data_IF_306645687749
#
_entry.id   IF_306645687749
#
_cell.length_a   1.000
_cell.length_b   1.000
_cell.length_c   1.000
_cell.angle_alpha   90.00
_cell.angle_beta   90.00
_cell.angle_gamma   90.00
#
_symmetry.space_group_name_H-M   'P 1'
#
loop_
_entity.id
_entity.type
_entity.pdbx_description
1 polymer ?
#
# COMPACT_ATOMS: atom_id res chain seq x y z
N UNK A 1 -14.73 -15.86 -26.04
CA UNK A 1 -13.32 -16.09 -25.14
C UNK A 1 -12.28 -15.29 -25.42
N UNK A 2 -12.12 -13.92 -24.47
CA UNK A 2 -10.99 -13.30 -24.41
C UNK A 2 -9.18 -13.87 -24.90
N UNK A 3 -8.79 -12.88 -25.81
CA UNK A 3 -7.75 -13.47 -26.05
C UNK A 3 -6.56 -13.59 -25.59
N UNK A 4 -6.39 -12.97 -24.20
CA UNK A 4 -5.33 -13.21 -23.40
C UNK A 4 -5.72 -14.48 -22.75
N UNK A 5 -6.92 -14.82 -22.34
CA UNK A 5 -6.83 -16.46 -22.18
C UNK A 5 -6.34 -17.50 -23.07
N UNK A 6 -6.46 -17.11 -24.05
CA UNK A 6 -6.00 -18.15 -25.26
C UNK A 6 -4.45 -18.15 -25.22
N UNK A 7 -3.87 -17.28 -25.27
CA UNK A 7 -2.14 -16.84 -25.00
C UNK A 7 -1.63 -17.98 -24.04
N UNK A 8 -2.25 -17.38 -22.94
CA UNK A 8 -1.73 -18.26 -21.52
C UNK A 8 -1.88 -19.44 -21.58
N UNK A 9 -3.31 -20.02 -22.25
CA UNK A 9 -3.10 -21.63 -22.39
C UNK A 9 -2.32 -22.10 -23.21
N UNK A 10 -1.58 -21.82 -24.52
CA UNK A 10 -1.14 -22.34 -25.23
C UNK A 10 0.36 -22.14 -25.07
N UNK A 11 0.98 -21.26 -24.07
CA UNK A 11 2.08 -20.98 -23.22
C UNK A 11 2.13 -21.91 -22.35
N UNK A 12 1.14 -22.19 -21.15
CA UNK A 12 0.76 -23.56 -20.26
C UNK A 12 1.08 -25.19 -21.04
N UNK A 13 0.35 -25.01 -22.25
CA UNK A 13 0.46 -26.27 -22.80
C UNK A 13 2.12 -26.35 -23.44
N UNK A 14 2.43 -25.24 -23.81
CA UNK A 14 3.93 -25.56 -24.40
C UNK A 14 4.89 -26.03 -23.47
N UNK A 15 5.03 -25.01 -22.17
CA UNK A 15 5.67 -25.33 -21.03
C UNK A 15 5.64 -26.89 -20.91
N UNK A 16 4.73 -26.97 -20.68
CA UNK A 16 4.32 -28.53 -19.88
C UNK A 16 4.37 -29.76 -20.61
N UNK A 17 4.76 -29.74 -22.15
CA UNK A 17 4.93 -30.72 -22.97
C UNK A 17 6.60 -30.76 -23.09
N UNK A 18 7.12 -29.59 -23.17
CA UNK A 18 8.87 -29.06 -23.15
C UNK A 18 9.10 -29.75 -21.87
N UNK A 19 9.10 -29.81 -20.66
CA UNK A 19 9.64 -29.76 -19.41
C UNK A 19 9.90 -28.73 -18.67
N UNK A 20 9.67 -28.02 -19.52
CA UNK A 20 9.88 -25.94 -18.92
C UNK A 20 9.90 -26.16 -17.81
N UNK A 21 11.20 -24.68 -17.10
CA UNK A 21 10.58 -24.75 -15.39
C UNK A 21 9.38 -24.79 -14.80
N UNK A 22 9.50 -25.51 -13.48
CA UNK A 22 8.22 -25.75 -12.79
C UNK A 22 7.68 -24.21 -12.28
N UNK A 23 8.38 -23.51 -11.86
CA UNK A 23 8.30 -21.95 -11.31
C UNK A 23 7.28 -20.90 -12.56
N UNK A 24 7.73 -21.32 -14.06
CA UNK A 24 7.69 -20.31 -14.89
C UNK A 24 6.10 -21.31 -15.54
N UNK A 25 5.71 -22.66 -15.29
CA UNK A 25 4.59 -23.77 -15.04
C UNK A 25 3.58 -23.20 -14.19
N UNK A 26 4.32 -23.48 -13.28
CA UNK A 26 3.57 -22.64 -12.11
C UNK A 26 2.44 -21.04 -12.14
N UNK A 27 3.39 -20.24 -12.77
CA UNK A 27 2.96 -19.03 -12.35
C UNK A 27 1.67 -18.87 -13.75
N UNK A 28 1.80 -19.13 -15.05
CA UNK A 28 0.97 -19.23 -15.98
C UNK A 28 0.00 -19.98 -15.63
N UNK A 29 -0.05 -21.04 -14.83
CA UNK A 29 -1.41 -21.40 -14.24
C UNK A 29 -1.99 -20.88 -13.20
N UNK A 30 -1.43 -20.14 -12.13
CA UNK A 30 -2.14 -18.94 -11.15
C UNK A 30 -2.40 -17.99 -12.03
N UNK A 31 -1.86 -17.65 -13.25
CA UNK A 31 -2.43 -16.44 -13.83
C UNK A 31 -3.67 -16.75 -14.68
N UNK A 32 -3.67 -18.34 -15.01
CA UNK A 32 -4.81 -18.48 -15.51
C UNK A 32 -6.39 -18.49 -14.48
N UNK A 33 -5.96 -19.07 -13.33
CA UNK A 33 -6.70 -18.96 -12.50
C UNK A 33 -6.71 -17.42 -11.89
N UNK A 34 -6.49 -16.75 -12.04
CA UNK A 34 -6.36 -15.22 -11.28
C UNK A 34 -7.49 -14.83 -10.59
N UNK A 35 -8.88 -15.06 -11.69
CA UNK A 35 -10.05 -14.23 -11.14
C UNK A 35 -11.23 -15.14 -9.84
N UNK A 36 -10.31 -16.32 -9.56
CA UNK A 36 -10.47 -17.41 -8.39
C UNK A 36 -9.85 -17.08 -7.19
N UNK A 37 -8.51 -16.41 -7.59
CA UNK A 37 -7.63 -16.71 -6.30
C UNK A 37 -6.61 -16.11 -6.93
N UNK A 38 -6.56 -14.78 -6.28
CA UNK A 38 -5.52 -13.54 -6.28
C UNK A 38 -4.14 -13.68 -5.82
N UNK A 39 -4.02 -14.24 -4.57
CA UNK A 39 -3.52 -14.71 -3.66
C UNK A 39 -2.24 -15.10 -3.89
N UNK A 40 -2.68 -16.19 -4.77
CA UNK A 40 -1.83 -17.58 -5.48
C UNK A 40 -1.00 -16.77 -5.90
N UNK A 41 -1.50 -16.00 -7.09
CA UNK A 41 -0.73 -15.71 -7.83
C UNK A 41 0.41 -14.87 -8.11
N UNK A 42 -0.22 -13.90 -6.78
CA UNK A 42 0.74 -13.13 -6.21
C UNK A 42 1.55 -13.27 -4.90
N UNK A 43 1.63 -14.96 -4.21
CA UNK A 43 2.65 -15.54 -3.92
C UNK A 43 3.80 -15.72 -4.66
N UNK A 44 3.54 -16.06 -5.93
CA UNK A 44 3.94 -16.95 -7.00
C UNK A 44 4.82 -15.35 -7.64
N UNK A 45 4.40 -14.40 -8.38
CA UNK A 45 4.92 -13.08 -8.12
C UNK A 45 5.88 -12.68 -7.50
N UNK A 46 6.06 -12.35 -6.50
CA UNK A 46 6.58 -12.37 -4.57
C UNK A 46 8.15 -13.27 -5.13
N UNK A 47 7.61 -15.16 -5.32
CA UNK A 47 9.24 -15.54 -5.57
C UNK A 47 10.10 -15.29 -6.66
N UNK A 48 9.33 -14.94 -7.65
CA UNK A 48 9.77 -15.20 -9.09
C UNK A 48 10.86 -13.29 -8.68
N UNK A 49 10.09 -12.47 -8.12
CA UNK A 49 11.00 -11.33 -7.94
C UNK A 49 12.06 -11.98 -6.71
N UNK A 50 11.31 -12.23 -5.94
CA UNK A 50 12.93 -12.33 -4.94
C UNK A 50 14.28 -13.08 -5.22
N UNK A 51 13.83 -14.44 -6.39
CA UNK A 51 14.88 -15.05 -6.49
C UNK A 51 15.42 -14.93 -8.33
N UNK A 52 14.50 -13.67 -8.72
CA UNK A 52 15.11 -13.34 -10.06
C UNK A 52 14.96 -14.36 -11.05
N UNK A 53 14.13 -14.87 -11.41
CA UNK A 53 13.52 -16.57 -11.65
C UNK A 53 13.66 -15.66 -13.31
N UNK A 54 13.27 -14.65 -13.49
CA UNK A 54 13.30 -13.98 -14.78
C UNK A 54 14.41 -14.20 -15.28
N UNK A 55 15.09 -13.85 -15.11
CA UNK A 55 16.75 -13.51 -15.89
C UNK A 55 16.63 -14.95 -16.58
N UNK A 56 16.87 -16.01 -15.53
CA UNK A 56 16.91 -17.11 -16.29
C UNK A 56 16.44 -17.78 -17.46
N UNK A 57 14.77 -16.88 -17.45
CA UNK A 57 14.10 -17.14 -18.73
C UNK A 57 14.25 -16.12 -19.57
N UNK A 58 15.09 -15.63 -19.66
CA UNK A 58 15.33 -14.60 -20.75
C UNK A 58 15.38 -13.19 -20.91
N UNK A 59 14.51 -12.64 -19.64
CA UNK A 59 14.09 -11.26 -19.60
C UNK A 59 14.85 -10.74 -18.65
N UNK A 60 15.06 -9.28 -19.32
CA UNK A 60 15.96 -8.38 -18.99
C UNK A 60 15.15 -7.33 -17.75
N UNK A 61 13.87 -7.55 -17.39
CA UNK A 61 13.47 -7.40 -16.49
C UNK A 61 12.21 -8.22 -15.81
N UNK A 62 11.81 -7.99 -14.62
CA UNK A 62 10.45 -8.64 -14.01
C UNK A 62 9.45 -8.40 -14.82
N UNK A 63 9.02 -6.91 -14.96
CA UNK A 63 7.56 -6.59 -15.70
C UNK A 63 7.87 -6.78 -16.93
N UNK A 64 8.90 -7.03 -17.82
CA UNK A 64 9.40 -7.51 -19.01
C UNK A 64 8.07 -9.13 -19.46
N UNK A 65 8.77 -9.65 -18.25
CA UNK A 65 8.17 -11.22 -17.62
C UNK A 65 6.85 -11.07 -17.71
N UNK A 66 6.23 -10.48 -16.78
CA UNK A 66 5.17 -10.18 -16.70
C UNK A 66 3.84 -9.94 -17.46
N UNK A 67 4.83 -8.60 -18.63
CA UNK A 67 3.95 -8.06 -19.36
C UNK A 67 3.97 -8.77 -20.94
N UNK A 68 4.66 -9.34 -21.18
CA UNK A 68 5.03 -10.90 -22.06
C UNK A 68 4.47 -12.14 -22.15
N UNK A 69 4.80 -12.85 -21.36
CA UNK A 69 4.29 -14.28 -21.07
C UNK A 69 2.44 -14.08 -20.08
N UNK A 70 2.57 -13.40 -18.99
CA UNK A 70 1.63 -13.33 -18.14
C UNK A 70 0.68 -12.60 -18.75
N UNK A 71 0.60 -11.55 -19.06
CA UNK A 71 -0.36 -10.34 -19.85
C UNK A 71 -0.59 -9.63 -18.72
N UNK A 72 0.37 -9.32 -17.68
CA UNK A 72 0.02 -8.37 -16.77
C UNK A 72 0.79 -6.98 -16.90
N UNK A 73 -0.22 -6.27 -16.34
CA UNK A 73 0.36 -4.57 -16.62
C UNK A 73 1.25 -4.61 -15.64
N UNK A 74 2.24 -3.82 -15.25
CA UNK A 74 3.42 -3.08 -14.26
C UNK A 74 2.31 -3.15 -12.93
N UNK A 75 1.12 -1.78 -13.26
CA UNK A 75 0.80 -1.66 -11.97
C UNK A 75 -0.23 -2.61 -11.30
N UNK A 76 -0.93 -3.83 -11.82
CA UNK A 76 -1.25 -4.88 -11.65
C UNK A 76 -0.28 -5.57 -11.13
N UNK A 77 1.14 -6.36 -11.56
CA UNK A 77 1.57 -6.76 -10.81
C UNK A 77 2.49 -6.17 -9.33
N UNK A 78 2.38 -4.56 -9.80
CA UNK A 78 2.51 -3.76 -8.14
C UNK A 78 1.99 -3.91 -7.02
N UNK A 79 0.07 -4.22 -7.15
CA UNK A 79 -0.96 -4.15 -6.33
C UNK A 79 -0.92 -5.39 -6.11
N UNK A 80 -0.67 -6.85 -6.66
CA UNK A 80 -0.73 -7.86 -6.24
C UNK A 80 0.17 -8.32 -5.48
N UNK A 81 1.81 -7.85 -5.69
CA UNK A 81 3.01 -7.99 -4.82
C UNK A 81 2.79 -7.12 -3.31
N UNK A 82 1.87 -6.29 -3.84
CA UNK A 82 2.58 -5.10 -2.40
C UNK A 82 0.98 -5.78 -1.24
N UNK A 83 -0.13 -6.11 -1.79
CA UNK A 83 -1.29 -7.11 -1.21
C UNK A 83 -0.61 -7.93 -0.95
N UNK A 84 -0.44 -8.51 -1.24
CA UNK A 84 -0.03 -10.26 -0.99
C UNK A 84 1.41 -9.96 0.17
N UNK A 85 2.60 -9.08 0.55
CA UNK A 85 3.46 -8.62 1.10
C UNK A 85 2.15 -8.06 2.52
N UNK A 86 1.57 -7.59 2.42
CA UNK A 86 0.89 -6.52 3.16
C UNK A 86 -0.54 -7.86 3.99
N UNK A 87 -0.92 -8.73 3.59
CA UNK A 87 -0.91 -9.81 4.34
C UNK A 87 -0.51 -10.75 4.95
N UNK A 88 1.05 -10.89 4.19
CA UNK A 88 1.84 -12.01 5.39
C UNK A 88 2.77 -10.95 6.67
N UNK A 89 2.98 -9.79 6.09
CA UNK A 89 2.97 -8.95 7.37
C UNK A 89 2.21 -8.83 8.33
N UNK A 90 0.63 -8.22 7.99
CA UNK A 90 -0.18 -7.85 8.96
C UNK A 90 -1.80 -8.42 9.32
N UNK A 91 -1.74 -10.05 8.44
CA UNK A 91 -2.79 -10.73 8.82
C UNK A 91 -2.29 -11.52 8.17
N UNK A 92 -0.99 -13.13 8.55
CA UNK A 92 -0.48 -14.36 8.00
C UNK A 92 -1.89 -15.21 8.13
N UNK A 93 -2.92 -15.29 9.24
CA UNK A 93 -4.09 -16.01 9.06
C UNK A 93 -4.99 -15.86 7.98
N UNK A 94 -4.86 -15.25 6.95
CA UNK A 94 -5.64 -14.57 6.13
C UNK A 94 -5.42 -15.57 4.77
N UNK A 95 -4.12 -15.52 4.79
CA UNK A 95 -3.52 -16.27 3.80
C UNK A 95 -3.61 -17.78 3.43
N UNK A 96 -4.29 -18.47 4.86
CA UNK A 96 -5.07 -19.72 4.94
C UNK A 96 -6.27 -20.03 4.88
N UNK A 97 -6.68 -18.92 4.32
CA UNK A 97 -8.44 -19.05 4.05
C UNK A 97 -8.51 -19.53 2.94
N UNK A 98 -9.42 -20.44 2.47
CA UNK A 98 -10.19 -20.77 1.86
C UNK A 98 -10.83 -19.64 0.71
N UNK A 99 -11.47 -18.33 1.06
CA UNK A 99 -12.05 -17.83 0.19
C UNK A 99 -13.55 -18.09 0.29
N UNK A 100 -14.14 -19.33 0.80
CA UNK A 100 -15.43 -19.81 0.95
C UNK A 100 -16.31 -19.53 2.38
N UNK A 101 -15.82 -19.63 3.31
CA UNK A 101 -16.57 -19.41 4.82
C UNK A 101 -15.93 -18.19 5.05
N UNK A 102 -14.83 -17.40 4.79
CA UNK A 102 -14.44 -16.05 4.98
C UNK A 102 -13.89 -15.57 3.57
N UNK A 103 -14.38 -14.39 3.87
CA UNK A 103 -14.10 -13.66 2.23
C UNK A 103 -12.48 -13.03 2.68
N UNK A 104 -11.86 -13.27 1.39
CA UNK A 104 -10.53 -12.72 1.24
C UNK A 104 -10.54 -11.14 1.02
N UNK A 105 -9.91 -9.88 1.44
CA UNK A 105 -10.03 -8.94 1.59
C UNK A 105 -9.42 -8.93 -0.39
N UNK A 106 -10.27 -7.65 -0.93
CA UNK A 106 -9.98 -7.49 -2.18
C UNK A 106 -8.36 -6.49 -2.32
N UNK A 107 -7.61 -7.33 -3.26
CA UNK A 107 -6.45 -6.52 -3.68
C UNK A 107 -6.05 -5.04 -3.30
N UNK A 108 -7.20 -4.30 -4.12
CA UNK A 108 -7.57 -2.88 -3.92
C UNK A 108 -7.77 -1.99 -3.04
N UNK A 109 -8.29 -2.88 -1.71
CA UNK A 109 -8.79 -2.87 -0.20
C UNK A 109 -7.02 -3.16 0.49
N UNK A 110 -6.34 -3.71 0.15
CA UNK A 110 -5.33 -4.26 0.85
C UNK A 110 -4.19 -3.15 0.76
N UNK A 111 -3.97 -2.97 -0.95
CA UNK A 111 -3.39 -1.48 -1.27
C UNK A 111 -3.62 -0.34 -0.88
N UNK A 112 -5.01 -0.10 -0.52
CA UNK A 112 -5.82 0.72 0.25
C UNK A 112 -4.86 1.19 1.39
N UNK A 113 -5.00 -0.08 2.43
CA UNK A 113 -4.25 0.12 3.25
C UNK A 113 -3.24 0.00 3.81
N UNK A 114 -2.48 -0.88 2.55
CA UNK A 114 -0.60 -0.52 2.74
C UNK A 114 -0.53 0.89 2.75
N UNK A 115 -0.96 1.87 1.26
CA UNK A 115 -0.76 2.86 1.58
C UNK A 115 -0.88 3.84 2.76
N UNK A 116 -2.43 3.94 3.01
CA UNK A 116 -2.52 4.78 4.30
C UNK A 116 -2.00 3.95 5.51
N UNK A 117 -1.96 2.79 6.20
CA UNK A 117 -1.38 2.18 7.29
C UNK A 117 0.06 1.63 7.65
N UNK A 118 -0.18 0.78 6.11
CA UNK A 118 1.03 -0.28 6.42
C UNK A 118 2.51 0.65 5.75
N UNK A 119 2.70 1.79 5.38
CA UNK A 119 3.61 2.55 5.03
C UNK A 119 3.96 2.95 6.72
N UNK A 120 3.60 2.88 7.51
CA UNK A 120 3.73 3.30 8.95
C UNK A 120 4.66 2.54 10.00
N UNK A 121 4.62 0.96 9.42
CA UNK A 121 5.11 0.37 10.37
C UNK A 121 6.71 -0.64 9.19
N UNK A 122 6.39 -0.28 7.91
CA UNK A 122 7.65 -1.02 7.19
C UNK A 122 8.76 -0.48 8.09
N UNK A 123 10.14 -1.30 7.38
CA UNK A 123 11.51 -0.75 7.75
C UNK A 123 11.40 0.27 7.15
N UNK A 124 12.18 0.97 6.46
CA UNK A 124 12.45 1.94 5.00
C UNK A 124 13.70 1.34 4.50
N UNK A 125 13.13 0.05 4.34
CA UNK A 125 13.78 -0.88 3.74
C UNK A 125 13.60 -1.20 2.30
N UNK A 126 12.60 -0.24 1.70
CA UNK A 126 11.70 -0.55 0.26
C UNK A 126 12.29 0.37 -0.73
N UNK A 127 12.88 1.41 -0.73
CA UNK A 127 13.63 1.96 -1.65
C UNK A 127 15.12 2.05 -2.47
N UNK A 128 15.61 1.16 -1.34
CA UNK A 128 17.09 0.34 -2.42
C UNK A 128 16.73 -0.35 -3.46
N UNK A 129 16.26 0.26 -4.37
CA UNK A 129 16.01 -1.12 -5.50
C UNK A 129 17.35 -0.22 -6.48
N UNK A 130 18.54 -0.82 -6.25
CA UNK A 130 19.90 -0.70 -6.68
C UNK A 130 19.29 0.17 -8.42
N UNK A 131 19.93 1.41 -8.74
CA UNK A 131 20.11 1.88 -10.27
C UNK A 131 21.44 1.12 -10.57
N UNK A 132 21.20 0.17 -11.27
CA UNK A 132 22.22 -0.79 -11.75
C UNK A 132 22.25 0.36 -13.10
N UNK A 133 24.10 0.50 -12.98
CA UNK A 133 24.71 1.37 -14.60
C UNK A 133 24.28 0.64 -15.83
N UNK A 134 23.63 1.83 -16.63
CA UNK A 134 23.23 1.93 -17.67
C UNK A 134 23.02 2.69 -18.30
N UNK A 135 23.89 3.34 -19.35
CA UNK A 135 23.95 4.58 -19.91
C UNK A 135 22.75 4.51 -20.79
N UNK A 136 21.81 5.19 -20.54
CA UNK A 136 20.53 5.48 -21.42
C UNK A 136 19.40 6.94 -21.07
N UNK A 137 19.79 8.34 -21.53
CA UNK A 137 19.22 9.19 -21.17
C UNK A 137 18.00 9.19 -21.69
N UNK A 138 16.57 8.33 -20.75
CA UNK A 138 15.17 9.10 -20.92
C UNK A 138 14.34 8.12 -19.60
N UNK A 139 13.71 9.19 -19.26
CA UNK A 139 12.34 9.63 -18.51
C UNK A 139 11.99 8.01 -17.28
N UNK A 140 12.87 7.82 -16.45
CA UNK A 140 12.77 7.13 -15.47
C UNK A 140 12.31 8.23 -14.16
N UNK A 141 11.02 8.52 -14.09
CA UNK A 141 10.64 9.29 -12.91
C UNK A 141 10.55 7.54 -12.12
N UNK A 142 10.78 8.11 -10.92
CA UNK A 142 10.57 7.28 -9.61
C UNK A 142 9.34 7.90 -9.77
N UNK A 143 8.18 6.63 -9.30
CA UNK A 143 6.84 6.74 -9.11
C UNK A 143 6.32 8.22 -8.43
N UNK A 144 5.92 8.98 -8.89
CA UNK A 144 5.79 10.18 -8.32
C UNK A 144 4.39 9.76 -7.40
N UNK A 145 4.91 9.91 -6.39
CA UNK A 145 3.68 9.52 -5.06
C UNK A 145 2.23 10.95 -5.31
N UNK A 146 1.52 10.11 -6.61
CA UNK A 146 0.68 11.01 -7.61
C UNK A 146 -0.25 11.42 -6.06
N UNK A 147 -0.63 11.52 -5.26
CA UNK A 147 -1.35 11.61 -4.29
C UNK A 147 -0.90 12.48 -3.02
N UNK A 148 -1.91 13.08 -2.28
CA UNK A 148 -1.66 13.39 -0.51
C UNK A 148 -1.37 12.57 0.25
N UNK A 149 -0.13 13.00 0.89
CA UNK A 149 -0.10 11.72 2.12
C UNK A 149 -0.90 11.85 3.40
N UNK A 150 -1.52 9.90 3.54
CA UNK A 150 -2.19 10.27 4.53
C UNK A 150 -1.65 10.76 5.84
N UNK A 151 -3.07 11.09 6.32
CA UNK A 151 -2.32 11.28 8.00
C UNK A 151 -2.19 9.97 8.77
N UNK A 152 -1.53 10.47 10.09
CA UNK A 152 -1.47 9.30 10.98
C UNK A 152 -2.21 8.99 12.10
N UNK A 153 -3.09 7.88 11.47
CA UNK A 153 -4.04 7.10 12.38
C UNK A 153 -4.02 7.67 13.82
N UNK A 154 -4.76 7.81 14.50
CA UNK A 154 -5.22 7.30 15.60
C UNK A 154 -5.08 5.38 16.19
N UNK A 155 -4.66 5.33 17.17
CA UNK A 155 -4.51 3.59 17.45
C UNK A 155 -6.16 3.26 17.26
N UNK A 156 -7.10 3.70 17.44
CA UNK A 156 -8.59 3.30 17.59
C UNK A 156 -9.14 3.42 15.97
N UNK A 157 -8.52 4.14 15.52
CA UNK A 157 -8.94 4.42 13.93
C UNK A 157 -8.08 3.63 13.20
N UNK A 158 -7.19 2.95 14.32
CA UNK A 158 -6.34 2.04 12.90
C UNK A 158 -6.95 0.80 13.21
N UNK A 159 -7.41 0.47 14.07
CA UNK A 159 -7.53 -0.74 14.73
C UNK A 159 -8.75 -1.14 13.79
N UNK A 160 -10.12 -0.25 13.80
CA UNK A 160 -11.32 -0.08 13.30
C UNK A 160 -10.70 -0.30 11.73
N UNK A 161 -9.71 0.27 11.20
CA UNK A 161 -9.57 -0.21 9.79
C UNK A 161 -9.24 -1.48 9.74
N UNK A 162 -8.39 -1.96 10.09
CA UNK A 162 -7.77 -3.09 10.50
C UNK A 162 -9.06 -4.29 10.54
N UNK A 163 -9.68 -3.99 11.17
CA UNK A 163 -11.11 -4.75 11.52
C UNK A 163 -12.08 -4.70 9.83
N UNK A 164 -12.24 -3.81 9.70
CA UNK A 164 -12.71 -3.41 8.76
C UNK A 164 -12.40 -3.66 7.41
N UNK A 165 -10.87 -4.16 7.27
CA UNK A 165 -10.17 -4.71 5.75
C UNK A 165 -10.09 -6.25 5.85
N UNK A 166 -9.71 -6.52 7.27
CA UNK A 166 -9.10 -7.86 7.28
C UNK A 166 -9.97 -9.24 7.75
N UNK A 167 -11.11 -7.96 8.62
CA UNK A 167 -12.11 -9.39 9.30
C UNK A 167 -13.20 -9.43 8.78
N UNK A 168 -13.47 -7.80 8.16
CA UNK A 168 -15.32 -7.77 7.58
C UNK A 168 -14.84 -7.83 5.79
N UNK A 169 -13.58 -8.07 5.38
CA UNK A 169 -13.29 -7.51 4.03
C UNK A 169 -14.26 -6.98 3.41
N UNK A 170 -14.48 -5.39 4.14
CA UNK A 170 -15.10 -4.40 3.01
C UNK A 170 -14.75 -3.94 1.77
N UNK A 171 -15.40 -3.61 0.93
CA UNK A 171 -15.21 -3.33 -0.58
C UNK A 171 -14.78 -1.87 -0.09
N UNK A 172 -13.27 -1.81 -1.36
CA UNK A 172 -12.58 -0.09 -1.50
C UNK A 172 -13.56 0.93 -1.29
N UNK A 173 -15.28 0.99 -1.62
CA UNK A 173 -15.46 2.07 -2.06
C UNK A 173 -16.06 1.98 -0.72
N UNK A 174 -16.39 1.80 -0.11
CA UNK A 174 -16.91 1.44 1.56
C UNK A 174 -15.80 2.04 2.28
N UNK A 175 -15.07 1.37 2.24
CA UNK A 175 -13.83 2.27 2.80
C UNK A 175 -13.11 3.50 2.91
N UNK A 176 -13.35 3.45 1.66
CA UNK A 176 -12.64 5.35 1.20
C UNK A 176 -14.15 5.95 2.26
N UNK A 177 -15.42 5.84 1.67
CA UNK A 177 -16.85 6.58 2.13
C UNK A 177 -16.13 7.00 4.07
N UNK A 178 -15.42 5.33 4.40
CA UNK A 178 -15.41 5.70 6.07
C UNK A 178 -14.66 6.30 6.45
N UNK A 179 -13.01 6.00 5.85
CA UNK A 179 -11.74 6.33 6.35
C UNK A 179 -11.54 7.64 5.52
N UNK A 180 -11.63 7.92 4.51
CA UNK A 180 -10.84 9.23 3.49
C UNK A 180 -11.12 10.75 4.48
N UNK A 181 -12.07 10.98 5.08
CA UNK A 181 -12.11 12.39 5.71
C UNK A 181 -11.45 12.29 6.60
N UNK A 182 -10.90 10.93 7.93
CA UNK A 182 -9.75 11.28 8.15
C UNK A 182 -8.45 10.92 7.97
N UNK A 183 -7.99 10.01 6.65
CA UNK A 183 -6.93 10.01 6.03
C UNK A 183 -6.37 11.13 5.49
N UNK A 184 -7.68 11.69 4.48
CA UNK A 184 -7.11 13.08 3.26
C UNK A 184 -8.50 13.94 3.54
N UNK A 185 -8.45 14.74 4.92
CA UNK A 185 -9.04 15.63 5.05
C UNK A 185 -9.03 17.30 4.25
N UNK A 186 -10.25 17.14 3.35
CA UNK A 186 -9.87 18.49 2.78
C UNK A 186 -9.39 19.44 3.27
N UNK A 187 -8.56 20.26 2.55
CA UNK A 187 -8.02 21.42 3.20
C UNK A 187 -8.89 22.92 3.24
N UNK A 188 -8.86 24.03 3.81
CA UNK A 188 -10.21 24.58 3.66
C UNK A 188 -9.85 25.41 2.29
N UNK A 189 -11.04 25.99 1.64
CA UNK A 189 -10.78 26.25 0.70
C UNK A 189 -10.85 25.30 -0.61
N UNK A 190 -11.02 24.00 -0.43
CA UNK A 190 -10.84 22.95 -1.59
C UNK A 190 -12.58 22.73 -1.76
N UNK A 191 -12.91 23.17 -1.30
CA UNK A 191 -14.85 22.94 -1.12
C UNK A 191 -15.75 24.03 -2.35
N UNK A 192 -14.45 24.73 -1.88
CA UNK A 192 -14.83 26.11 -2.83
C UNK A 192 -14.56 26.50 -3.96
N UNK A 193 -13.27 25.91 -3.90
CA UNK A 193 -12.36 25.62 -5.18
C UNK A 193 -13.05 24.57 -6.13
N UNK A 194 -13.86 23.70 -5.58
CA UNK A 194 -14.54 22.37 -5.99
C UNK A 194 -16.02 23.38 -7.05
N UNK A 195 -16.94 24.02 -6.05
CA UNK A 195 -17.81 24.48 -6.45
C UNK A 195 -17.56 25.40 -7.95
N UNK A 196 -16.65 26.46 -7.71
CA UNK A 196 -15.93 27.21 -9.06
C UNK A 196 -15.80 26.73 -9.64
N UNK A 197 -15.11 25.38 -10.18
CA UNK A 197 -14.60 24.29 -10.84
C UNK A 197 -15.71 23.55 -11.67
N UNK A 198 -16.98 23.25 -10.79
CA UNK A 198 -17.85 22.56 -10.88
C UNK A 198 -19.29 23.59 -11.75
N UNK A 199 -18.88 25.10 -11.74
CA UNK A 199 -19.66 26.23 -12.39
C UNK A 199 -19.17 26.31 -13.44
N UNK A 200 -17.74 26.52 -13.97
CA UNK A 200 -17.23 26.85 -14.61
C UNK A 200 -17.25 25.75 -15.86
N UNK A 201 -17.09 24.46 -15.51
CA UNK A 201 -17.70 23.36 -16.26
C UNK A 201 -18.71 23.45 -16.43
N UNK A 202 -19.84 22.93 -15.45
CA UNK A 202 -21.56 23.69 -16.44
C UNK A 202 -21.82 25.00 -17.59
N UNK A 203 -21.21 25.84 -17.54
CA UNK A 203 -21.24 26.92 -17.77
C UNK A 203 -20.04 26.64 -19.27
N UNK A 204 -19.55 25.91 -19.58
CA UNK A 204 -18.81 25.32 -20.60
C UNK A 204 -19.67 24.41 -21.43
N UNK A 205 -19.98 23.28 -20.77
CA UNK A 205 -21.07 22.51 -21.16
C UNK A 205 -22.34 23.11 -21.84
N UNK A 206 -22.62 23.84 -21.27
CA UNK A 206 -24.06 24.82 -21.61
C UNK A 206 -23.89 25.78 -22.53
N UNK A 207 -22.62 26.29 -23.09
CA UNK A 207 -21.93 27.02 -24.14
C UNK A 207 -22.10 26.14 -25.43
N UNK A 208 -21.75 24.56 -25.23
CA UNK A 208 -21.59 23.81 -26.09
C UNK A 208 -22.79 23.37 -26.41
N UNK A 209 -23.77 22.79 -25.55
CA UNK A 209 -25.39 22.39 -25.85
C UNK A 209 -25.73 23.41 -26.53
N UNK A 210 -26.15 24.84 -26.36
CA UNK A 210 -26.63 25.97 -26.73
C UNK A 210 -25.96 26.05 -28.25
N UNK A 211 -25.02 25.99 -28.60
CA UNK A 211 -24.46 26.25 -29.87
C UNK A 211 -25.44 24.99 -31.10
N UNK A 212 -25.68 24.01 -30.72
CA UNK A 212 -26.05 22.37 -31.05
C UNK A 212 -27.45 22.60 -31.19
N UNK A 213 -28.35 23.02 -31.22
CA UNK A 213 -29.62 23.56 -30.91
C UNK A 213 -30.21 23.87 -32.04
N UNK A 214 -30.61 23.20 -33.36
CA UNK A 214 -30.96 24.08 -34.11
C UNK A 214 -32.20 24.65 -34.08
N UNK A 215 -32.55 25.81 -34.83
CA UNK A 215 -33.64 27.07 -35.20
C UNK A 215 -33.43 27.83 -33.88
N UNK A 216 -32.40 27.91 -32.98
CA UNK A 216 -32.05 28.84 -32.41
C UNK A 216 -31.48 30.46 -33.03
N UNK A 217 -32.18 31.93 -32.37
CA UNK A 217 -30.94 32.82 -33.74
C UNK A 217 -29.70 32.98 -33.18
N UNK A 218 -28.89 32.72 -34.13
CA UNK A 218 -27.88 32.86 -34.04
C UNK A 218 -27.20 33.74 -33.52
N UNK A 219 -27.85 35.18 -33.61
CA UNK A 219 -27.97 36.60 -32.65
C UNK A 219 -27.91 36.07 -31.10
N UNK A 220 -28.53 35.58 -30.90
CA UNK A 220 -28.95 35.15 -28.99
C UNK A 220 -27.58 33.95 -28.94
N UNK A 221 -27.61 33.19 -30.05
CA UNK A 221 -26.40 31.98 -29.32
C UNK A 221 -25.02 32.94 -29.02
N UNK A 222 -24.81 33.62 -29.68
CA UNK A 222 -23.10 34.04 -29.80
C UNK A 222 -23.34 35.04 -28.65
N UNK A 223 -24.52 35.93 -28.42
CA UNK A 223 -24.45 36.76 -26.91
C UNK A 223 -24.49 35.84 -25.94
N UNK A 224 -25.05 34.86 -25.85
CA UNK A 224 -25.28 33.83 -24.54
C UNK A 224 -23.67 33.37 -24.60
N UNK A 225 -23.50 33.08 -25.53
CA UNK A 225 -21.89 32.21 -25.60
C UNK A 225 -20.73 33.17 -25.24
N UNK A 226 -20.65 34.69 -25.45
CA UNK A 226 -19.84 35.48 -24.81
C UNK A 226 -20.13 35.55 -23.59
N UNK A 227 -21.30 35.94 -22.88
CA UNK A 227 -21.42 35.92 -21.02
C UNK A 227 -21.04 34.76 -20.81
N UNK A 228 -21.29 33.20 -21.40
CA UNK A 228 -20.85 32.07 -20.51
C UNK A 228 -19.23 32.10 -20.56
N UNK A 229 -19.06 33.15 -21.23
CA UNK A 229 -17.17 33.36 -21.27
C UNK A 229 -16.63 34.33 -20.48
N UNK A 230 -17.76 35.38 -20.40
CA UNK A 230 -17.24 36.14 -19.38
C UNK A 230 -16.94 35.39 -17.89
N UNK A 231 -18.63 34.90 -17.95
CA UNK A 231 -18.36 34.29 -16.60
C UNK A 231 -17.62 33.07 -15.85
N UNK A 232 -17.24 32.39 -16.68
CA UNK A 232 -16.19 31.43 -17.03
C UNK A 232 -14.69 31.82 -16.79
N UNK A 233 -14.47 33.52 -17.31
CA UNK A 233 -13.07 34.15 -17.11
C UNK A 233 -13.36 34.65 -15.49
N UNK A 234 -14.50 35.15 -15.47
CA UNK A 234 -14.61 35.71 -13.56
C UNK A 234 -14.35 34.46 -12.86
N UNK A 235 -14.95 33.38 -12.72
CA UNK A 235 -14.68 32.56 -12.13
C UNK A 235 -13.44 31.87 -12.12
N UNK A 236 -12.63 32.16 -13.52
CA UNK A 236 -11.32 31.25 -13.46
C UNK A 236 -10.10 32.37 -12.35
N UNK A 237 -10.54 33.97 -12.58
CA UNK A 237 -9.96 34.56 -11.44
C UNK A 237 -10.64 34.52 -9.76
N UNK A 238 -11.41 34.28 -9.92
CA UNK A 238 -11.80 33.78 -8.52
C UNK A 238 -11.10 32.01 -7.80
N UNK A 239 -10.99 31.64 -8.85
CA UNK A 239 -10.34 30.26 -8.97
C UNK A 239 -9.14 30.77 -8.58
N UNK A 240 -7.79 30.86 -8.78
CA UNK A 240 -6.67 31.38 -8.70
C UNK A 240 -6.10 31.73 -7.38
N UNK A 241 -6.23 32.52 -6.48
CA UNK A 241 -6.33 32.52 -5.41
C UNK A 241 -6.36 31.58 -4.33
N UNK A 242 -7.87 30.62 -4.85
CA UNK A 242 -8.07 30.00 -3.48
C UNK A 242 -7.17 28.31 -4.23
N UNK A 243 -6.71 28.54 -5.30
CA UNK A 243 -6.46 27.01 -5.85
C UNK A 243 -4.89 27.44 -5.55
N UNK A 244 -4.25 28.44 -5.19
CA UNK A 244 -2.60 28.70 -4.93
C UNK A 244 -3.01 28.60 -3.06
N UNK A 245 -4.27 28.87 -2.33
CA UNK A 245 -4.21 28.74 -1.12
C UNK A 245 -4.14 27.31 -0.45
N UNK A 246 -5.16 26.62 -1.26
CA UNK A 246 -5.40 25.47 -1.18
C UNK A 246 -4.31 24.54 -1.60
N UNK A 247 -3.25 24.62 -2.56
CA UNK A 247 -1.69 24.30 -2.75
C UNK A 247 -1.10 24.42 -1.77
N UNK A 248 -1.16 25.82 -1.03
CA UNK A 248 0.15 25.63 0.20
C UNK A 248 -0.13 24.90 1.11
N UNK A 249 -1.91 24.83 1.84
CA UNK A 249 -2.76 24.40 2.55
C UNK A 249 -2.52 22.79 2.72
N UNK A 250 -2.15 22.10 1.02
CA UNK A 250 -2.24 20.48 1.16
C UNK A 250 -0.80 20.22 1.13
N UNK A 251 0.27 21.18 0.93
CA UNK A 251 1.79 21.02 0.91
C UNK A 251 2.35 21.42 2.32
N UNK A 252 1.50 22.01 3.25
CA UNK A 252 1.84 22.34 4.59
C UNK A 252 1.18 20.32 5.33
N UNK A 253 -0.24 20.02 5.47
CA UNK A 253 -0.59 19.12 5.58
C UNK A 253 -0.20 18.15 5.41
N UNK A 254 0.38 17.75 3.99
CA UNK A 254 1.51 16.65 3.54
C UNK A 254 2.95 16.28 3.97
N UNK A 255 3.67 17.60 4.33
CA UNK A 255 4.81 17.82 5.18
C UNK A 255 4.24 17.77 6.72
N UNK A 256 3.41 18.03 7.31
CA UNK A 256 2.88 17.59 8.81
C UNK A 256 2.40 16.05 8.87
N UNK A 257 2.24 16.19 7.98
CA UNK A 257 1.73 14.19 7.76
C UNK A 257 2.84 12.74 8.01
N UNK A 258 4.03 13.68 6.96
CA UNK A 258 5.07 13.05 6.61
C UNK A 258 5.77 13.00 8.03
N UNK A 259 5.79 14.44 8.69
CA UNK A 259 6.68 14.03 9.94
C UNK A 259 6.01 13.34 11.20
N UNK A 260 4.56 13.80 11.24
CA UNK A 260 3.98 12.31 12.33
C UNK A 260 3.58 11.35 12.01
N UNK A 261 3.56 10.69 10.67
CA UNK A 261 4.14 9.42 9.80
C UNK A 261 5.30 9.05 10.66
N UNK A 262 5.96 9.80 10.25
CA UNK A 262 7.80 9.26 10.71
C UNK A 262 7.84 8.94 12.42
N UNK A 263 6.90 10.06 13.12
CA UNK A 263 7.42 10.14 14.56
C UNK A 263 6.33 8.71 15.11
N UNK A 264 5.01 8.33 14.30
CA UNK A 264 4.32 7.42 15.21
C UNK A 264 5.30 5.68 14.33
N UNK A 265 5.91 6.03 13.40
CA UNK A 265 6.73 4.82 13.06
C UNK A 265 7.95 4.45 14.02
N UNK A 266 8.25 5.35 14.47
CA UNK A 266 9.82 5.58 15.59
C UNK A 266 9.01 4.57 16.70
N UNK A 267 8.05 5.58 17.23
CA UNK A 267 7.58 4.95 18.74
C UNK A 267 6.61 3.50 18.50
N UNK A 268 6.14 2.78 17.34
CA UNK A 268 5.86 1.16 17.06
C UNK A 268 7.26 0.75 17.48
N UNK A 269 8.16 1.15 16.55
CA UNK A 269 9.52 0.30 16.71
C UNK A 269 9.54 0.49 18.07
N UNK A 270 10.17 1.22 19.00
CA UNK A 270 10.03 1.11 19.63
C UNK A 270 9.50 0.51 21.21
N UNK A 271 7.86 0.33 20.41
CA UNK A 271 7.21 -0.41 21.67
C UNK A 271 7.68 -1.70 20.85
N UNK A 272 7.64 -2.66 19.62
CA UNK A 272 7.94 -3.80 19.48
C UNK A 272 9.29 -4.03 19.78
N UNK A 273 10.48 -2.89 20.46
CA UNK A 273 11.96 -3.37 20.52
C UNK A 273 11.61 -3.85 22.46
N UNK A 274 11.05 -2.93 23.06
CA UNK A 274 10.46 -2.82 23.83
C UNK A 274 9.82 -4.70 24.74
N UNK A 275 8.41 -5.12 23.49
CA UNK A 275 8.34 -5.92 23.93
C UNK A 275 9.18 -7.10 23.57
N UNK A 276 9.82 -7.51 22.63
CA UNK A 276 10.92 -8.61 22.67
C UNK A 276 11.92 -8.16 23.92
N UNK A 277 12.22 -7.57 24.32
CA UNK A 277 13.09 -7.63 25.31
C UNK A 277 12.00 -7.75 26.68
N UNK A 278 10.89 -7.55 27.08
CA UNK A 278 10.52 -8.17 27.76
C UNK A 278 9.92 -9.68 27.70
N UNK A 279 9.90 -10.02 26.62
CA UNK A 279 9.67 -11.31 26.27
C UNK A 279 11.30 -11.85 26.26
N UNK A 280 12.05 -11.80 26.04
CA UNK A 280 13.22 -12.45 26.00
C UNK A 280 14.01 -12.80 28.19
N UNK A 281 13.67 -11.44 28.28
CA UNK A 281 13.64 -11.27 30.23
C UNK A 281 12.72 -12.11 31.16
N UNK A 282 11.71 -12.38 30.30
CA UNK A 282 10.82 -13.26 30.66
C UNK A 282 11.18 -14.48 30.74
N UNK A 283 11.78 -14.83 29.20
CA UNK A 283 12.16 -15.78 29.14
C UNK A 283 13.87 -16.37 29.63
N UNK A 284 14.38 -15.46 30.59
CA UNK A 284 15.82 -16.04 30.80
C UNK A 284 15.73 -16.52 32.32
N UNK A 285 16.35 -17.72 32.44
CA UNK A 285 16.19 -18.95 33.47
C UNK A 285 16.63 -17.97 34.46
N UNK A 286 15.83 -17.96 36.12
CA UNK A 286 16.54 -17.46 37.34
C UNK A 286 17.81 -18.81 37.38
N UNK A 287 18.68 -18.74 36.59
CA UNK A 287 20.28 -19.01 36.99
C UNK A 287 20.62 -18.44 38.59
N UNK A 288 20.83 -18.82 39.23
CA UNK A 288 21.83 -18.37 40.64
C UNK A 288 20.82 -18.30 41.96
N UNK A 289 20.39 -19.07 42.45
CA UNK A 289 20.16 -19.61 44.08
C UNK A 289 20.11 -20.84 44.97
N UNK A 290 20.59 -21.76 44.36
CA UNK A 290 20.94 -22.71 45.15
C UNK A 290 22.29 -23.39 45.34
N UNK A 291 23.35 -22.36 46.04
CA UNK A 291 24.25 -22.90 46.11
C UNK A 291 24.88 -22.45 47.66
N UNK A 292 24.53 -22.66 48.86
CA UNK A 292 24.67 -22.98 50.30
C UNK A 292 24.40 -23.69 51.31
N UNK A 293 24.90 -25.19 51.05
CA UNK A 293 24.75 -25.98 51.99
C UNK A 293 26.07 -26.71 51.81
N UNK A 294 26.43 -26.45 53.22
CA UNK A 294 27.14 -27.52 54.02
C UNK A 294 28.97 -27.42 53.98
N UNK A 295 29.12 -26.70 55.11
CA UNK A 295 30.46 -26.90 55.59
C UNK A 295 30.22 -26.65 57.38
N UNK A 296 30.37 -27.73 57.70
CA UNK A 296 29.95 -27.96 59.08
C UNK A 296 31.26 -28.53 60.16
N UNK A 297 31.26 -27.10 60.90
CA UNK A 297 32.84 -26.71 61.52
C UNK A 297 32.70 -28.01 62.94
N UNK A 298 33.19 -28.71 62.84
CA UNK A 298 33.29 -29.36 64.12
C UNK A 298 34.11 -28.23 65.48
N UNK A 299 33.49 -28.59 66.71
CA UNK A 299 33.95 -28.14 67.70
C UNK A 299 34.81 -28.68 68.25
N UNK A 300 36.02 -27.86 68.37
CA UNK A 300 37.21 -28.24 69.35
C UNK A 300 37.21 -28.46 70.60
N UNK A 301 37.28 -29.23 71.38
CA UNK A 301 37.08 -29.38 72.86
C UNK A 301 38.59 -28.70 73.32
N UNK A 302 38.51 -27.61 74.27
CA UNK A 302 39.15 -27.33 75.24
C UNK A 302 39.87 -27.97 76.75
N UNK A 303 40.66 -28.78 76.34
CA UNK A 303 41.20 -28.98 77.49
C UNK A 303 41.88 -28.09 77.79
N UNK A 304 41.76 -27.24 79.62
CA UNK A 304 42.76 -26.51 80.40
C UNK A 304 43.08 -27.56 80.86
N UNK A 305 44.29 -27.45 80.53
CA UNK A 305 45.42 -28.20 82.19
C UNK A 305 45.85 -26.84 82.54
N UNK A 306 46.71 -26.93 84.29
CA UNK A 306 47.07 -25.92 84.89
C UNK A 306 48.66 -25.44 84.43
N UNK A 307 49.27 -24.36 84.75
CA UNK A 307 49.86 -24.26 86.02
C UNK A 307 50.28 -22.97 86.36
N UNK A 308 49.84 -22.41 87.32
CA UNK A 308 50.40 -21.48 88.79
C UNK A 308 49.72 -21.14 89.54
#
# INVERSE_FOLDING_TARGET
MPKSTRKLDALAALLERTGGDPNRIEAVRRAQGFRRSWIELAEVLCRIRSKNLHEKWGYGDFYAYCQDELTLKRGTVDKLTVSYNTLERHAPQILERDGVARTIPSYDALEYYHRTVGELEAPAELDEVESFDGDEPAANEAPKRRGRIPQAPSAELRQEFEDAVFNEGQPLAELRKRFDPHFFPKPKGAEELERIKKASATARKLAELIAEIDGLPEGQVRKLEAELGKLRATLEDMAEPIKDKVARATARADKRATRDRAALAEQLREQAEQAEQAVRRKRAPAAEDDDQAGVERAPRKRKRAADA
#
